data_IF_843429891105
#
_entry.id   IF_843429891105
#
_cell.length_a   1.000
_cell.length_b   1.000
_cell.length_c   1.000
_cell.angle_alpha   90.00
_cell.angle_beta   90.00
_cell.angle_gamma   90.00
#
_symmetry.space_group_name_H-M   'P 1'
#
loop_
_entity.id
_entity.type
_entity.pdbx_description
1 polymer ?
#
# COMPACT_ATOMS: atom_id res chain seq x y z
N UNK A 1 41.93 -54.16 -0.75
CA UNK A 1 42.08 -53.09 -1.23
C UNK A 1 41.09 -52.53 -2.78
N UNK A 2 40.28 -52.50 -2.66
CA UNK A 2 39.71 -52.13 -4.40
C UNK A 2 38.90 -51.20 -4.61
N UNK A 3 39.09 -50.61 -5.51
CA UNK A 3 38.56 -49.51 -6.45
C UNK A 3 37.80 -48.09 -6.35
N UNK A 4 38.64 -47.39 -7.14
CA UNK A 4 38.18 -45.80 -7.21
C UNK A 4 37.67 -45.42 -8.30
N UNK A 5 36.64 -44.78 -9.52
CA UNK A 5 35.91 -43.73 -8.55
C UNK A 5 34.68 -43.77 -9.67
N UNK A 6 33.57 -43.38 -9.23
CA UNK A 6 32.65 -42.45 -9.76
C UNK A 6 32.02 -41.58 -9.53
N UNK A 7 31.40 -40.91 -10.84
CA UNK A 7 30.52 -39.32 -10.77
C UNK A 7 29.53 -39.16 -10.57
N UNK A 8 28.67 -38.01 -10.47
CA UNK A 8 27.38 -37.92 -10.15
C UNK A 8 26.36 -37.78 -9.36
N UNK A 9 25.77 -36.81 -8.69
CA UNK A 9 24.26 -36.49 -8.86
C UNK A 9 24.17 -35.20 -8.07
N UNK A 10 23.67 -34.64 -9.31
CA UNK A 10 23.05 -32.90 -9.28
C UNK A 10 21.93 -33.32 -8.41
N UNK A 11 21.48 -31.95 -7.59
CA UNK A 11 20.09 -31.74 -7.47
C UNK A 11 20.45 -30.77 -6.24
N UNK A 12 19.54 -29.12 -6.51
CA UNK A 12 19.02 -28.63 -7.26
C UNK A 12 19.06 -26.95 -7.26
N UNK A 13 18.77 -26.67 -8.25
CA UNK A 13 18.01 -25.27 -7.86
C UNK A 13 18.07 -23.99 -6.83
N UNK A 14 19.22 -23.28 -7.17
CA UNK A 14 19.09 -21.99 -6.91
C UNK A 14 17.99 -21.59 -7.46
N UNK A 15 16.57 -21.27 -6.43
CA UNK A 15 15.50 -20.63 -6.73
C UNK A 15 15.84 -19.30 -6.50
N UNK A 16 16.19 -18.57 -7.18
CA UNK A 16 16.13 -16.88 -6.64
C UNK A 16 15.59 -16.84 -6.13
N UNK A 17 14.89 -16.20 -4.91
CA UNK A 17 13.78 -15.76 -3.74
C UNK A 17 13.84 -14.57 -4.70
N UNK A 18 12.66 -14.12 -5.26
CA UNK A 18 12.03 -12.78 -5.85
C UNK A 18 12.17 -12.53 -5.04
N UNK A 19 12.66 -11.48 -4.09
CA UNK A 19 13.21 -10.35 -3.37
C UNK A 19 12.24 -9.41 -3.82
N UNK A 20 10.85 -9.83 -3.19
CA UNK A 20 9.70 -9.14 -3.09
C UNK A 20 10.06 -7.47 -2.57
N UNK A 21 10.36 -7.03 -4.07
CA UNK A 21 10.29 -5.22 -3.53
C UNK A 21 9.52 -4.27 -2.95
N UNK A 22 9.00 -4.37 -1.65
CA UNK A 22 8.44 -3.71 -1.28
C UNK A 22 7.64 -2.47 -1.86
N UNK A 23 6.52 -2.01 -2.52
CA UNK A 23 5.86 -1.37 -3.16
C UNK A 23 5.70 -0.05 -2.32
N UNK A 24 6.72 1.13 -2.55
CA UNK A 24 6.41 2.59 -2.00
C UNK A 24 5.44 3.30 -2.54
N UNK A 25 4.35 3.67 -2.04
CA UNK A 25 3.58 4.71 -1.93
C UNK A 25 3.48 5.63 -3.21
N UNK A 26 4.45 6.22 -3.20
CA UNK A 26 5.13 7.37 -3.94
C UNK A 26 5.26 6.89 -5.77
N UNK A 27 6.00 5.21 -5.73
CA UNK A 27 5.86 4.69 -6.99
C UNK A 27 4.41 4.29 -7.52
N UNK A 28 3.46 4.21 -6.75
CA UNK A 28 1.96 3.72 -6.92
C UNK A 28 1.33 4.64 -7.35
N UNK A 29 1.50 6.03 -6.69
CA UNK A 29 0.76 7.17 -7.00
C UNK A 29 1.16 7.51 -8.58
N UNK A 30 2.53 7.44 -8.88
CA UNK A 30 3.43 7.86 -10.16
C UNK A 30 2.22 7.05 -11.30
N UNK A 31 2.30 5.52 -10.71
CA UNK A 31 2.02 4.48 -11.87
C UNK A 31 0.30 4.46 -11.93
N UNK A 32 -0.65 4.87 -11.09
CA UNK A 32 -1.79 5.36 -11.14
C UNK A 32 -2.24 6.41 -12.04
N UNK A 33 -1.49 7.86 -11.82
CA UNK A 33 -1.53 8.99 -12.62
C UNK A 33 -1.42 8.44 -13.83
N UNK A 34 -0.20 8.16 -14.34
CA UNK A 34 0.96 8.19 -15.73
C UNK A 34 -0.16 6.79 -16.67
N UNK A 35 -0.80 5.72 -15.63
CA UNK A 35 -0.80 4.66 -16.86
C UNK A 35 -2.29 4.28 -16.30
N UNK A 36 -2.55 4.48 -14.85
CA UNK A 36 -4.50 3.99 -14.48
C UNK A 36 -4.35 3.19 -14.10
N UNK A 37 -5.74 2.53 -13.85
CA UNK A 37 -5.85 1.52 -13.43
C UNK A 37 -6.03 -0.07 -14.50
N UNK A 38 -6.17 0.23 -15.72
CA UNK A 38 -6.29 -0.43 -16.72
C UNK A 38 -4.69 -0.92 -16.80
N UNK A 39 -3.74 -0.44 -16.83
CA UNK A 39 -2.53 -1.33 -16.62
C UNK A 39 -2.51 -2.73 -15.74
N UNK A 40 -2.19 -3.51 -16.32
CA UNK A 40 -1.77 -5.05 -15.01
C UNK A 40 -0.68 -4.74 -14.15
N UNK A 41 0.39 -3.64 -14.16
CA UNK A 41 1.48 -3.91 -13.43
C UNK A 41 0.92 -2.95 -12.54
N UNK A 42 0.11 -1.92 -13.12
CA UNK A 42 -0.14 -0.84 -11.97
C UNK A 42 -1.37 -1.70 -10.64
N UNK A 43 -2.10 -2.18 -11.35
CA UNK A 43 -2.96 -3.13 -10.63
C UNK A 43 -2.27 -4.14 -9.63
N UNK A 44 -1.36 -5.29 -10.12
CA UNK A 44 -0.44 -5.97 -9.46
C UNK A 44 0.39 -5.20 -8.07
N UNK A 45 0.86 -3.85 -8.98
CA UNK A 45 1.10 -2.58 -7.36
C UNK A 45 0.14 -2.47 -6.38
N UNK A 46 -0.54 -2.22 -7.10
CA UNK A 46 -1.86 -2.11 -6.13
C UNK A 46 -2.16 -2.53 -5.07
N UNK A 47 -2.40 -3.96 -5.63
CA UNK A 47 -2.82 -5.19 -4.85
C UNK A 47 -1.86 -5.37 -4.02
N UNK A 48 -0.52 -5.51 -4.28
CA UNK A 48 0.64 -6.00 -3.15
C UNK A 48 0.67 -4.44 -1.97
N UNK A 49 0.70 -3.46 -2.51
CA UNK A 49 0.78 -2.60 -1.29
C UNK A 49 -0.44 -2.44 -0.79
N UNK A 50 -1.47 -2.88 -0.90
CA UNK A 50 -2.87 -2.96 -0.16
C UNK A 50 -2.18 -3.88 0.80
N UNK A 51 -2.21 -5.16 0.77
CA UNK A 51 -1.61 -5.99 1.31
C UNK A 51 -1.39 -5.90 2.42
N UNK A 52 0.34 -5.20 1.70
CA UNK A 52 1.33 -4.72 2.80
C UNK A 52 0.91 -4.18 3.76
N UNK A 53 -0.05 -2.83 3.74
CA UNK A 53 -0.52 -2.14 4.36
C UNK A 53 -1.43 -2.37 5.20
N UNK A 54 -2.75 -3.51 5.01
CA UNK A 54 -3.31 -4.02 5.98
C UNK A 54 -3.11 -4.74 6.76
N UNK A 55 -1.90 -5.69 6.66
CA UNK A 55 -0.50 -6.59 7.28
C UNK A 55 -0.33 -5.99 8.49
N UNK A 56 0.61 -4.50 7.56
CA UNK A 56 1.46 -3.30 8.73
C UNK A 56 0.12 -3.01 9.66
N UNK A 57 -1.06 -2.37 9.73
CA UNK A 57 -2.22 -1.42 9.92
C UNK A 57 -2.39 -3.22 11.45
N UNK A 58 -2.71 -4.07 11.12
CA UNK A 58 -3.08 -5.44 12.00
C UNK A 58 -1.88 -5.33 12.94
N UNK A 59 -0.53 -5.17 12.60
CA UNK A 59 0.43 -4.73 13.60
C UNK A 59 0.49 -3.80 14.96
N UNK A 60 -0.20 -2.83 14.21
CA UNK A 60 0.38 -1.69 15.30
C UNK A 60 -0.96 -1.14 16.29
N UNK A 61 -0.64 -0.53 17.39
CA UNK A 61 -1.80 -0.15 18.38
C UNK A 61 -2.76 0.53 16.96
N UNK A 62 -3.96 0.03 17.45
CA UNK A 62 -5.25 1.39 17.03
C UNK A 62 -5.03 2.88 17.82
N UNK A 63 -5.71 3.95 17.41
CA UNK A 63 -6.27 3.70 16.26
C UNK A 63 -5.38 4.37 14.87
N UNK A 64 -3.64 4.79 15.28
CA UNK A 64 -3.45 5.95 14.44
C UNK A 64 -3.54 5.58 13.21
N UNK A 65 -3.23 4.18 12.78
CA UNK A 65 -2.23 3.72 11.86
C UNK A 65 -3.45 3.03 11.01
N UNK A 66 -4.62 3.26 11.65
CA UNK A 66 -6.01 3.13 10.41
C UNK A 66 -6.48 4.28 9.79
N UNK A 67 -6.19 5.12 10.72
CA UNK A 67 -6.68 6.31 10.32
C UNK A 67 -5.43 7.07 9.22
N UNK A 68 -3.85 6.94 9.02
CA UNK A 68 -3.43 6.83 8.05
C UNK A 68 -3.20 6.29 7.27
N UNK A 69 -3.81 4.93 7.06
CA UNK A 69 -4.34 3.76 6.26
C UNK A 69 -5.26 4.77 4.78
N UNK A 70 -6.52 5.14 5.72
CA UNK A 70 -7.40 5.41 4.63
C UNK A 70 -7.07 6.79 4.39
N UNK A 71 -5.90 7.59 5.20
CA UNK A 71 -5.70 9.30 4.34
C UNK A 71 -4.33 8.60 2.53
N UNK A 72 -3.61 7.76 3.25
CA UNK A 72 -3.37 7.09 2.11
C UNK A 72 -4.00 6.51 1.19
N UNK A 73 -4.60 6.07 1.35
CA UNK A 73 -5.96 5.50 0.07
C UNK A 73 -6.95 6.43 -0.20
N UNK A 74 -7.09 7.64 0.15
CA UNK A 74 -7.64 9.27 -0.70
C UNK A 74 -5.88 9.29 -1.17
N UNK A 75 -4.51 9.36 -1.58
CA UNK A 75 -4.11 9.81 -1.85
C UNK A 75 -4.35 8.92 -3.56
N UNK A 76 -4.32 7.71 -3.41
CA UNK A 76 -4.39 6.53 -4.57
C UNK A 76 -5.56 7.05 -5.21
N UNK A 77 -6.47 7.55 -4.69
CA UNK A 77 -7.73 7.41 -5.12
C UNK A 77 -7.52 8.77 -5.82
N UNK A 78 -7.22 10.19 -5.70
CA UNK A 78 -6.96 11.54 -6.24
C UNK A 78 -6.05 11.15 -7.26
N UNK A 79 -5.16 10.18 -7.31
CA UNK A 79 -3.71 9.90 -8.27
C UNK A 79 -4.82 9.15 -9.56
N UNK A 80 -6.22 8.62 -9.46
CA UNK A 80 -6.59 8.14 -10.11
C UNK A 80 -7.57 9.22 -11.03
N UNK A 81 -7.81 10.88 -10.38
CA UNK A 81 -9.19 11.91 -10.50
C UNK A 81 -10.42 11.09 -9.67
N UNK A 82 -10.36 10.21 -8.74
CA UNK A 82 -11.92 9.81 -8.39
C UNK A 82 -12.03 10.34 -6.79
N UNK A 83 -12.00 11.43 -7.23
CA UNK A 83 -12.41 12.48 -5.80
C UNK A 83 -13.81 12.09 -5.17
N UNK A 84 -14.30 11.35 -5.77
CA UNK A 84 -15.19 10.61 -4.81
C UNK A 84 -15.03 9.59 -4.00
N UNK A 85 -13.89 8.48 -4.18
CA UNK A 85 -13.43 7.73 -3.38
C UNK A 85 -12.82 8.70 -2.34
N UNK A 86 -12.00 8.97 -2.96
CA UNK A 86 -10.89 9.99 -1.83
C UNK A 86 -11.84 10.78 -0.59
N UNK A 87 -12.96 11.49 -1.14
CA UNK A 87 -13.81 11.86 0.42
C UNK A 87 -14.07 11.16 1.15
N UNK A 88 -14.64 9.54 0.08
CA UNK A 88 -15.09 9.37 1.17
C UNK A 88 -14.03 8.11 2.02
N UNK A 89 -12.86 8.20 1.55
CA UNK A 89 -11.33 7.55 2.54
C UNK A 89 -11.59 8.63 3.43
N UNK A 90 -11.06 9.84 3.27
CA UNK A 90 -11.29 10.86 4.37
C UNK A 90 -12.18 11.09 5.26
N UNK A 91 -13.31 10.94 4.69
CA UNK A 91 -14.44 11.21 5.46
C UNK A 91 -14.60 10.27 6.90
N UNK A 92 -14.41 8.41 6.63
CA UNK A 92 -14.04 7.53 7.49
C UNK A 92 -12.97 7.85 8.14
N UNK A 93 -11.54 8.19 7.96
CA UNK A 93 -10.60 8.60 8.48
C UNK A 93 -11.33 9.77 9.65
N UNK A 94 -11.46 10.72 9.19
CA UNK A 94 -12.58 12.00 9.89
C UNK A 94 -12.64 11.82 11.34
N UNK A 95 -14.63 10.69 10.88
CA UNK A 95 -14.89 10.53 11.75
C UNK A 95 -14.05 9.56 12.80
N UNK A 96 -13.16 8.67 12.08
CA UNK A 96 -12.15 7.53 13.55
C UNK A 96 -11.29 8.50 13.89
N UNK A 97 -10.87 9.60 13.35
CA UNK A 97 -10.08 10.64 14.47
C UNK A 97 -10.60 11.64 15.50
N UNK A 98 -11.95 11.61 14.82
CA UNK A 98 -12.84 12.68 15.74
C UNK A 98 -13.00 12.00 17.17
N UNK A 99 -13.91 10.78 16.80
CA UNK A 99 -14.46 9.77 17.69
C UNK A 99 -12.95 9.31 18.80
N UNK A 100 -11.55 9.23 18.30
CA UNK A 100 -10.46 8.44 19.59
C UNK A 100 -9.69 9.96 19.81
N UNK A 101 -10.30 11.02 19.63
CA UNK A 101 -9.74 12.32 19.95
C UNK A 101 -8.61 12.52 19.64
N UNK A 102 -8.22 12.28 18.40
CA UNK A 102 -6.77 12.52 17.59
C UNK A 102 -7.12 13.77 16.54
N UNK A 103 -7.14 15.03 17.42
CA UNK A 103 -7.09 15.98 17.15
C UNK A 103 -6.00 16.52 15.90
N UNK A 104 -4.93 16.40 16.16
CA UNK A 104 -3.75 16.30 14.78
C UNK A 104 -4.43 15.95 13.48
N UNK A 105 -4.49 14.50 13.80
CA UNK A 105 -5.09 14.08 12.56
C UNK A 105 -6.15 14.62 11.88
N UNK A 106 -7.34 14.67 12.67
CA UNK A 106 -8.50 15.24 12.27
C UNK A 106 -8.41 16.50 11.34
N UNK A 107 -7.47 17.71 12.03
CA UNK A 107 -7.25 19.04 11.56
C UNK A 107 -6.58 18.60 10.15
N UNK A 108 -5.21 17.84 9.79
CA UNK A 108 -4.79 17.24 8.89
C UNK A 108 -5.93 16.74 7.74
N UNK A 109 -6.87 15.77 8.03
CA UNK A 109 -7.84 15.60 7.22
C UNK A 109 -9.03 16.63 6.89
N UNK A 110 -9.00 17.21 7.37
CA UNK A 110 -10.22 18.39 7.15
C UNK A 110 -9.13 19.29 6.53
N UNK A 111 -8.32 20.01 6.48
CA UNK A 111 -6.95 20.92 5.11
C UNK A 111 -7.16 20.25 3.88
N UNK A 112 -7.25 18.64 4.07
CA UNK A 112 -6.63 17.80 2.91
C UNK A 112 -8.28 18.10 2.09
N UNK A 113 -9.35 17.53 2.75
CA UNK A 113 -10.54 17.55 2.37
C UNK A 113 -10.69 18.83 2.01
N UNK A 114 -10.64 20.36 1.93
CA UNK A 114 -10.52 21.35 1.98
C UNK A 114 -9.79 21.76 0.42
N UNK A 115 -8.78 21.30 0.62
CA UNK A 115 -7.97 20.93 -0.62
C UNK A 115 -8.28 20.16 -1.70
N UNK A 116 -9.12 19.24 -1.48
CA UNK A 116 -10.20 18.84 -3.09
C UNK A 116 -11.18 19.33 -3.53
N UNK A 117 -11.83 19.47 -2.60
CA UNK A 117 -13.01 20.37 -2.60
C UNK A 117 -13.23 21.93 -3.45
N UNK A 118 -12.17 22.56 -3.73
CA UNK A 118 -11.58 23.86 -4.18
C UNK A 118 -11.59 24.02 -5.41
#
# INVERSE_FOLDING_TARGET
MEKIPTNEMNNGEGGIEKVETKVEKADLIKALAEKGLSDPETQEMLTRWTEEQEKYVESQPRPDAEIKFNIDRADLYIALNDVTGALECLEDARVQASQESRDDLYNQICDKMDEIEK
#
